data_IF_563143222225
#
_entry.id   IF_563143222225
#
_cell.length_a   1.000
_cell.length_b   1.000
_cell.length_c   1.000
_cell.angle_alpha   90.00
_cell.angle_beta   90.00
_cell.angle_gamma   90.00
#
_symmetry.space_group_name_H-M   'P 1'
#
loop_
_entity.id
_entity.type
_entity.pdbx_description
1 polymer ?
#
# COMPACT_ATOMS: atom_id res chain seq x y z
N UNK A 1 38.60 -21.86 -1.42
CA UNK A 1 38.96 -20.20 -0.63
C UNK A 1 37.74 -19.37 -1.69
N UNK A 2 37.93 -18.96 -2.88
CA UNK A 2 36.99 -17.68 -3.80
C UNK A 2 35.62 -18.05 -3.45
N UNK A 3 34.90 -19.53 -3.02
CA UNK A 3 33.77 -20.20 -2.88
C UNK A 3 33.28 -19.68 -1.39
N UNK A 4 34.29 -20.17 -0.50
CA UNK A 4 33.93 -20.11 1.02
C UNK A 4 34.05 -18.34 1.11
N UNK A 5 34.24 -17.58 0.37
CA UNK A 5 34.38 -15.95 0.28
C UNK A 5 32.94 -15.77 -0.14
N UNK A 6 32.38 -16.12 -0.98
CA UNK A 6 30.83 -16.14 -2.21
C UNK A 6 29.78 -16.48 -0.72
N UNK A 7 30.28 -17.80 -0.63
CA UNK A 7 29.18 -18.10 0.49
C UNK A 7 29.30 -17.22 1.73
N UNK A 8 30.38 -16.52 2.16
CA UNK A 8 30.11 -15.30 3.37
C UNK A 8 29.25 -14.09 3.01
N UNK A 9 29.80 -13.43 1.61
CA UNK A 9 29.09 -12.41 1.31
C UNK A 9 27.56 -12.58 1.19
N UNK A 10 27.39 -13.83 0.64
CA UNK A 10 25.51 -14.15 0.21
C UNK A 10 25.13 -14.55 1.26
N UNK A 11 25.15 -15.06 2.57
CA UNK A 11 24.91 -14.94 4.21
C UNK A 11 24.64 -13.70 4.69
N UNK A 12 25.96 -12.99 3.79
CA UNK A 12 25.61 -11.61 4.81
C UNK A 12 24.54 -10.62 3.86
N UNK A 13 24.52 -11.06 2.88
CA UNK A 13 22.89 -10.42 1.98
C UNK A 13 22.09 -10.60 2.36
N UNK A 14 21.85 -12.12 2.86
CA UNK A 14 20.53 -12.85 2.97
C UNK A 14 20.34 -12.43 4.85
N UNK A 15 21.15 -11.55 5.74
CA UNK A 15 21.13 -11.14 6.92
C UNK A 15 20.41 -9.63 6.68
N UNK A 16 21.27 -8.89 5.62
CA UNK A 16 20.59 -7.53 5.55
C UNK A 16 19.20 -7.71 4.78
N UNK A 17 18.29 -8.90 4.10
CA UNK A 17 17.30 -8.87 3.53
C UNK A 17 16.41 -8.83 4.78
N UNK A 18 16.81 -10.22 5.56
CA UNK A 18 16.09 -10.54 6.89
C UNK A 18 15.65 -9.22 7.74
N UNK A 19 16.57 -8.39 7.50
CA UNK A 19 16.10 -6.57 8.34
C UNK A 19 15.31 -6.03 7.43
N UNK A 20 15.55 -5.79 6.32
CA UNK A 20 14.49 -5.00 5.90
C UNK A 20 12.77 -5.79 5.84
N UNK A 21 12.78 -7.32 5.36
CA UNK A 21 11.80 -7.79 5.59
C UNK A 21 11.07 -7.61 7.29
N UNK A 22 11.96 -7.99 8.57
CA UNK A 22 11.29 -7.56 9.57
C UNK A 22 10.75 -5.76 9.49
N UNK A 23 11.78 -5.04 8.95
CA UNK A 23 11.25 -3.42 9.01
C UNK A 23 9.50 -3.86 8.15
N UNK A 24 9.82 -4.46 6.70
CA UNK A 24 8.35 -4.28 6.16
C UNK A 24 7.08 -4.70 7.32
N UNK A 25 7.72 -5.53 8.17
CA UNK A 25 6.46 -6.85 8.66
C UNK A 25 6.13 -5.43 10.47
N UNK A 26 6.89 -4.78 10.50
CA UNK A 26 6.64 -3.86 11.64
C UNK A 26 5.97 -2.53 10.62
N UNK A 27 6.06 -2.16 9.71
CA UNK A 27 5.52 -1.01 8.78
C UNK A 27 4.01 -1.54 8.69
N UNK A 28 3.87 -2.67 8.07
CA UNK A 28 2.75 -3.59 8.07
C UNK A 28 2.16 -3.03 9.47
N UNK A 29 2.32 -3.69 10.22
CA UNK A 29 1.63 -3.24 11.67
C UNK A 29 1.19 -2.01 11.95
N UNK A 30 2.01 -1.21 11.45
CA UNK A 30 1.96 -0.02 11.82
C UNK A 30 0.55 0.28 10.77
N UNK A 31 0.91 0.12 9.62
CA UNK A 31 -0.29 0.32 8.96
C UNK A 31 -1.84 0.22 8.85
N UNK A 32 -1.88 -1.37 9.57
CA UNK A 32 -2.85 -1.79 10.02
C UNK A 32 -3.96 -0.76 11.35
N UNK A 33 -2.66 -1.07 12.38
CA UNK A 33 -3.21 0.37 13.25
C UNK A 33 -3.72 1.51 13.05
N UNK A 34 -2.78 1.99 12.15
CA UNK A 34 -3.42 3.44 11.04
C UNK A 34 -5.23 3.23 10.86
N UNK A 35 -5.18 2.19 9.79
CA UNK A 35 -6.56 1.57 9.29
C UNK A 35 -7.30 1.40 9.95
N UNK A 36 -7.06 0.73 11.38
CA UNK A 36 -8.37 0.68 12.18
C UNK A 36 -8.50 2.36 12.79
N UNK A 37 -7.84 3.00 13.34
CA UNK A 37 -8.02 3.98 13.69
C UNK A 37 -9.18 5.09 12.61
N UNK A 38 -8.49 5.28 11.26
CA UNK A 38 -9.53 5.77 10.56
C UNK A 38 -10.47 5.27 10.08
N UNK A 39 -10.19 4.00 10.55
CA UNK A 39 -12.14 3.26 10.08
C UNK A 39 -13.02 3.66 11.66
N UNK A 40 -12.71 3.92 12.77
CA UNK A 40 -13.21 4.42 14.06
C UNK A 40 -13.50 5.70 13.63
N UNK A 41 -12.51 6.83 12.76
CA UNK A 41 -12.83 8.31 13.13
C UNK A 41 -13.77 8.26 11.74
N UNK A 42 -13.89 7.18 10.78
CA UNK A 42 -15.08 7.16 9.86
C UNK A 42 -16.22 6.81 10.14
N UNK A 43 -16.49 6.25 11.23
CA UNK A 43 -17.84 6.03 11.18
C UNK A 43 -18.25 6.96 12.34
N UNK A 44 -17.58 7.92 13.22
CA UNK A 44 -17.79 8.99 13.38
C UNK A 44 -18.28 10.08 12.69
N UNK A 45 -17.28 10.12 11.75
CA UNK A 45 -17.51 10.94 10.30
C UNK A 45 -18.51 10.49 9.77
N UNK A 46 -19.38 9.51 9.61
CA UNK A 46 -20.39 9.26 8.71
C UNK A 46 -21.74 9.97 10.01
N UNK A 47 -21.61 9.64 10.95
CA UNK A 47 -22.74 9.93 12.04
C UNK A 47 -22.77 10.90 12.00
N UNK A 48 -21.73 11.95 12.36
CA UNK A 48 -21.70 13.54 12.07
C UNK A 48 -22.38 14.20 11.01
N UNK A 49 -22.01 13.32 9.96
CA UNK A 49 -22.72 14.01 8.44
C UNK A 49 -24.40 13.28 8.88
N UNK A 50 -24.56 12.32 8.97
CA UNK A 50 -25.94 12.48 9.22
C UNK A 50 -26.80 13.21 10.22
N UNK A 51 -26.72 13.31 11.20
CA UNK A 51 -26.62 14.35 12.49
C UNK A 51 -27.06 15.71 11.70
N UNK A 52 -25.85 16.38 10.96
CA UNK A 52 -25.47 17.42 10.28
C UNK A 52 -26.91 17.31 9.56
N UNK A 53 -26.77 16.55 8.39
CA UNK A 53 -28.23 16.63 7.66
C UNK A 53 -29.23 17.02 7.90
N UNK A 54 -29.90 15.63 9.70
CA UNK A 54 -30.94 15.74 9.98
C UNK A 54 -31.12 17.46 10.82
N UNK A 55 -30.24 17.70 11.37
CA UNK A 55 -30.61 19.36 12.30
C UNK A 55 -30.22 20.27 10.59
N UNK A 56 -29.78 20.03 9.67
CA UNK A 56 -30.23 20.85 8.58
C UNK A 56 -31.60 21.21 8.14
N UNK A 57 -31.92 20.13 7.86
CA UNK A 57 -33.48 19.61 7.80
C UNK A 57 -34.26 20.41 9.20
N UNK A 58 -34.64 20.22 9.91
CA UNK A 58 -34.89 20.75 10.98
C UNK A 58 -34.62 22.12 11.10
N UNK A 59 -33.80 22.98 10.56
CA UNK A 59 -33.47 24.16 10.26
C UNK A 59 -34.99 24.76 9.26
N UNK A 60 -34.64 23.46 8.04
CA UNK A 60 -35.19 23.87 7.02
C UNK A 60 -37.33 24.12 7.84
N UNK A 61 -37.58 23.39 8.24
CA UNK A 61 -38.89 22.80 8.89
C UNK A 61 -39.25 24.64 9.54
N UNK A 62 -38.20 24.60 10.80
CA UNK A 62 -38.82 25.56 11.71
C UNK A 62 -38.85 27.15 10.44
N UNK A 63 -37.97 27.33 9.56
CA UNK A 63 -37.88 28.65 9.14
C UNK A 63 -39.48 28.33 8.07
N UNK A 64 -39.66 27.44 7.89
CA UNK A 64 -41.00 26.78 7.35
C UNK A 64 -41.97 27.98 8.06
N UNK A 65 -42.12 27.40 9.39
CA UNK A 65 -43.07 27.80 10.07
C UNK A 65 -43.37 29.12 10.31
N UNK A 66 -41.70 29.89 10.87
CA UNK A 66 -41.45 31.19 10.90
C UNK A 66 -41.94 31.82 9.24
N UNK A 67 -41.88 31.50 8.34
CA UNK A 67 -42.40 32.06 7.05
C UNK A 67 -43.92 31.88 6.91
N UNK A 68 -44.80 30.77 7.26
CA UNK A 68 -45.75 30.93 7.90
C UNK A 68 -46.55 31.95 8.73
N UNK A 69 -45.97 31.90 9.70
CA UNK A 69 -46.17 33.17 10.86
C UNK A 69 -45.67 34.47 10.09
N UNK A 70 -45.08 34.49 9.43
CA UNK A 70 -44.73 36.08 8.44
C UNK A 70 -45.79 36.49 7.90
N UNK A 71 -46.18 35.53 7.34
CA UNK A 71 -47.98 35.42 5.95
C UNK A 71 -48.58 35.72 6.97
N UNK A 72 -49.11 35.22 8.44
CA UNK A 72 -50.17 35.83 8.79
C UNK A 72 -49.74 37.40 9.39
N UNK A 73 -49.01 37.89 9.79
CA UNK A 73 -48.55 39.33 10.38
C UNK A 73 -49.13 39.62 9.00
N UNK A 74 -48.66 39.97 7.97
CA UNK A 74 -48.57 40.22 6.89
C UNK A 74 -50.38 40.86 6.50
N UNK A 75 -51.21 39.15 6.28
CA UNK A 75 -52.70 39.61 6.56
C UNK A 75 -53.07 40.34 7.64
N UNK A 76 -52.94 40.65 8.75
CA UNK A 76 -53.43 41.17 9.95
C UNK A 76 -52.91 42.90 9.91
N UNK A 77 -51.67 42.59 9.65
CA UNK A 77 -51.23 44.23 9.17
C UNK A 77 -52.17 45.04 7.84
N UNK A 78 -52.23 44.11 7.39
CA UNK A 78 -53.34 44.48 6.00
C UNK A 78 -54.61 44.57 6.32
N UNK A 79 -55.12 44.13 7.53
CA UNK A 79 -56.47 44.24 8.05
C UNK A 79 -56.64 45.77 8.65
N UNK A 80 -55.55 45.94 9.68
CA UNK A 80 -54.93 47.11 10.39
C UNK A 80 -54.71 48.71 9.49
N UNK A 81 -54.23 48.35 8.56
CA UNK A 81 -54.28 49.35 7.19
C UNK A 81 -55.53 49.97 6.53
N UNK A 82 -56.69 48.56 6.60
CA UNK A 82 -57.52 48.84 6.02
C UNK A 82 -58.88 49.42 7.12
N UNK A 83 -58.55 49.18 8.34
CA UNK A 83 -59.41 49.55 9.49
C UNK A 83 -58.99 51.51 9.61
N UNK A 84 -57.26 51.67 9.55
CA UNK A 84 -56.73 52.57 10.16
C UNK A 84 -57.58 53.66 8.45
N UNK A 85 -57.40 53.37 6.95
CA UNK A 85 -58.09 54.03 6.36
C UNK A 85 -59.79 54.35 6.34
N UNK A 86 -60.31 52.86 6.41
CA UNK A 86 -61.84 53.29 7.02
C UNK A 86 -61.63 54.35 8.10
N UNK A 87 -61.79 54.12 9.07
CA UNK A 87 -61.37 55.14 10.12
C UNK A 87 -60.97 56.52 9.77
N UNK A 88 -60.28 56.95 9.10
CA UNK A 88 -60.04 58.24 8.55
C UNK A 88 -60.98 58.60 7.58
N UNK A 89 -61.65 58.07 6.74
CA UNK A 89 -62.83 58.29 6.07
C UNK A 89 -64.32 58.95 7.18
N UNK A 90 -64.29 57.63 7.80
CA UNK A 90 -65.75 58.26 8.55
C UNK A 90 -65.21 59.52 9.37
N UNK A 91 -63.94 59.51 9.97
CA UNK A 91 -63.44 60.53 10.55
C UNK A 91 -64.08 61.39 9.68
N UNK A 92 -63.35 61.87 8.78
CA UNK A 92 -63.36 63.13 7.32
C UNK A 92 -64.93 63.23 7.77
N UNK A 93 -66.30 62.38 7.40
CA UNK A 93 -67.05 62.77 7.56
C UNK A 93 -67.49 63.42 8.29
N UNK A 94 -66.98 62.72 9.74
CA UNK A 94 -67.54 63.12 10.76
C UNK A 94 -67.18 65.10 11.20
N UNK A 95 -66.34 65.04 10.68
CA UNK A 95 -65.61 66.54 10.60
C UNK A 95 -66.78 67.56 9.53
N UNK A 96 -66.80 67.17 8.16
CA UNK A 96 -67.73 67.69 7.48
C UNK A 96 -69.17 68.12 8.06
N UNK A 97 -69.72 66.96 8.40
CA UNK A 97 -71.28 67.04 9.05
C UNK A 97 -71.04 67.96 10.11
N UNK A 98 -69.94 68.03 11.38
CA UNK A 98 -69.62 69.13 12.35
C UNK A 98 -69.90 69.80 11.76
N UNK A 99 -68.97 70.60 10.93
CA UNK A 99 -69.29 71.30 9.83
C UNK A 99 -70.62 72.44 9.57
N UNK A 100 -71.31 71.06 9.28
CA UNK A 100 -72.81 71.88 8.92
C UNK A 100 -73.35 72.13 9.74
N UNK A 101 -73.36 71.41 11.15
CA UNK A 101 -74.12 71.73 12.38
C UNK A 101 -73.18 73.16 12.88
N UNK A 102 -72.93 73.98 12.47
CA UNK A 102 -72.07 75.53 12.92
C UNK A 102 -71.21 75.22 14.16
N UNK A 103 -71.98 76.08 15.23
CA UNK A 103 -71.71 76.40 16.17
C UNK A 103 -71.97 75.23 17.18
N UNK A 104 -72.76 74.84 17.41
CA UNK A 104 -73.43 73.22 17.73
C UNK A 104 -72.49 72.08 17.38
N UNK A 105 -71.70 72.18 16.40
CA UNK A 105 -70.49 71.28 16.18
C UNK A 105 -69.56 71.35 16.26
N UNK A 106 -68.95 72.48 16.69
CA UNK A 106 -67.46 72.86 17.01
C UNK A 106 -66.61 71.74 18.10
N UNK A 107 -67.49 71.13 19.05
CA UNK A 107 -66.86 69.92 20.19
C UNK A 107 -66.55 68.82 19.31
N UNK A 108 -67.67 68.43 18.48
CA UNK A 108 -67.31 67.33 17.29
C UNK A 108 -66.38 67.45 16.21
N UNK A 109 -66.16 68.71 16.26
CA UNK A 109 -65.16 68.85 14.99
C UNK A 109 -63.59 68.39 15.26
N UNK A 110 -63.37 69.04 16.92
CA UNK A 110 -62.14 68.92 17.78
C UNK A 110 -62.34 67.00 17.77
N UNK A 111 -62.87 66.28 18.06
CA UNK A 111 -63.29 64.63 18.06
C UNK A 111 -62.62 64.30 16.69
N UNK A 112 -63.59 64.13 16.07
CA UNK A 112 -63.00 64.18 14.44
C UNK A 112 -61.58 64.43 14.35
N UNK A 113 -61.41 65.26 13.95
CA UNK A 113 -59.70 65.63 13.71
C UNK A 113 -59.04 64.76 14.46
N UNK A 114 -59.31 64.60 15.75
CA UNK A 114 -58.40 63.98 16.61
C UNK A 114 -58.47 62.38 16.26
N UNK A 115 -59.68 61.68 15.65
CA UNK A 115 -59.84 60.58 15.03
C UNK A 115 -59.19 60.07 14.07
N UNK A 116 -59.50 61.33 12.97
CA UNK A 116 -58.39 61.53 11.82
C UNK A 116 -56.92 61.66 11.94
N UNK A 117 -56.11 61.95 12.88
CA UNK A 117 -55.08 61.93 13.43
C UNK A 117 -54.49 60.87 13.96
N UNK A 118 -55.16 59.94 14.12
CA UNK A 118 -54.67 58.78 14.96
C UNK A 118 -54.73 57.95 14.18
N UNK A 119 -56.12 58.00 13.00
CA UNK A 119 -56.18 57.01 12.07
C UNK A 119 -55.20 57.33 10.61
N UNK A 120 -54.65 58.45 10.80
CA UNK A 120 -53.13 58.94 9.56
C UNK A 120 -52.57 58.02 10.31
N UNK A 121 -52.08 58.21 11.58
CA UNK A 121 -50.63 57.93 12.57
C UNK A 121 -50.95 56.27 12.23
N UNK A 122 -52.22 55.69 12.69
CA UNK A 122 -51.96 54.45 12.54
C UNK A 122 -51.93 53.56 11.13
N UNK A 123 -51.96 54.30 9.87
CA UNK A 123 -51.75 54.05 8.39
C UNK A 123 -50.15 54.04 8.33
N UNK A 124 -49.57 54.72 9.11
CA UNK A 124 -48.01 55.53 8.72
C UNK A 124 -47.63 54.06 9.64
N UNK A 125 -47.82 54.06 10.86
CA UNK A 125 -47.42 52.88 11.32
C UNK A 125 -47.35 51.45 10.81
N UNK A 126 -48.78 50.76 10.12
CA UNK A 126 -48.48 49.92 9.74
C UNK A 126 -48.25 50.02 7.93
N UNK A 127 -47.78 50.54 7.32
CA UNK A 127 -47.38 50.92 6.49
C UNK A 127 -45.48 50.32 6.88
N UNK A 128 -45.04 51.15 8.23
CA UNK A 128 -43.61 50.52 8.48
C UNK A 128 -43.60 49.18 8.87
N UNK A 129 -44.81 48.69 9.66
CA UNK A 129 -44.59 47.24 9.97
C UNK A 129 -44.78 46.36 8.88
N UNK A 130 -45.38 46.63 7.70
CA UNK A 130 -45.26 46.21 6.38
C UNK A 130 -43.74 46.11 5.69
N UNK A 131 -43.09 46.78 5.35
CA UNK A 131 -41.75 46.91 5.67
C UNK A 131 -40.98 45.79 5.75
N UNK A 132 -41.02 46.51 7.61
CA UNK A 132 -40.39 45.25 8.31
C UNK A 132 -40.61 43.50 8.18
N UNK A 133 -41.94 43.50 8.09
CA UNK A 133 -42.41 42.17 7.48
C UNK A 133 -41.54 41.41 5.98
N UNK A 134 -41.99 42.51 5.20
CA UNK A 134 -41.03 42.54 3.40
C UNK A 134 -39.56 41.75 4.23
N UNK A 135 -38.81 42.80 5.10
CA UNK A 135 -37.33 42.83 5.08
C UNK A 135 -37.03 40.98 5.66
N UNK A 136 -38.13 40.58 7.08
CA UNK A 136 -38.36 39.15 7.34
C UNK A 136 -38.25 38.20 6.19
N UNK A 137 -39.53 38.65 5.34
CA UNK A 137 -39.84 37.43 4.43
C UNK A 137 -38.43 37.34 3.42
N UNK A 138 -37.98 38.76 3.21
CA UNK A 138 -36.62 38.28 2.37
C UNK A 138 -35.22 37.60 3.29
N UNK A 139 -35.15 37.88 4.16
CA UNK A 139 -34.52 37.27 5.03
C UNK A 139 -34.70 35.64 5.14
N UNK A 140 -35.61 35.40 5.51
CA UNK A 140 -36.01 33.87 5.27
C UNK A 140 -35.80 33.26 4.10
N UNK A 141 -35.88 33.75 2.67
CA UNK A 141 -35.54 33.10 1.38
C UNK A 141 -34.14 33.01 1.23
N UNK A 142 -33.48 33.74 1.86
CA UNK A 142 -32.07 33.87 1.56
C UNK A 142 -31.34 32.71 2.80
N UNK A 143 -32.28 32.50 4.19
CA UNK A 143 -31.94 31.24 5.09
C UNK A 143 -32.07 30.08 4.40
N UNK A 144 -33.35 29.84 3.74
CA UNK A 144 -33.91 28.50 2.60
C UNK A 144 -33.01 28.03 1.71
N UNK A 145 -32.26 28.89 0.79
CA UNK A 145 -31.75 29.14 -0.15
C UNK A 145 -30.08 28.71 0.22
N UNK A 146 -29.92 29.52 1.26
CA UNK A 146 -28.76 28.58 2.11
C UNK A 146 -28.71 27.15 2.87
N UNK A 147 -29.72 27.37 3.16
CA UNK A 147 -30.51 25.54 3.77
C UNK A 147 -29.68 24.57 2.85
N UNK A 148 -30.54 24.61 1.45
CA UNK A 148 -30.16 24.16 0.28
C UNK A 148 -28.60 23.93 0.10
N UNK A 149 -27.95 24.95 -0.39
CA UNK A 149 -26.63 24.54 -0.52
C UNK A 149 -25.80 23.59 0.42
N UNK A 150 -26.20 23.76 2.00
CA UNK A 150 -25.84 22.99 3.18
C UNK A 150 -26.24 21.67 3.07
N UNK A 151 -27.69 21.52 2.64
CA UNK A 151 -27.73 19.98 2.13
C UNK A 151 -27.37 19.17 1.10
N UNK A 152 -26.86 20.30 -0.14
CA UNK A 152 -26.14 19.65 -1.26
C UNK A 152 -24.86 19.51 -0.84
N UNK A 153 -24.46 20.12 0.04
CA UNK A 153 -22.67 19.79 0.48
C UNK A 153 -22.57 18.43 1.24
N UNK A 154 -23.79 18.26 2.35
CA UNK A 154 -23.92 17.00 2.93
C UNK A 154 -24.14 15.60 2.14
N UNK A 155 -24.64 16.06 0.82
CA UNK A 155 -24.88 14.80 -0.41
C UNK A 155 -23.33 14.76 -0.47
N UNK A 156 -22.55 15.67 -0.93
CA UNK A 156 -21.15 15.41 -1.72
C UNK A 156 -20.39 14.71 -0.55
N UNK A 157 -20.39 15.34 0.62
CA UNK A 157 -19.90 14.78 1.77
C UNK A 157 -19.77 13.69 2.16
N UNK A 158 -21.15 12.53 1.60
CA UNK A 158 -21.51 11.47 1.63
C UNK A 158 -20.86 9.98 0.54
N UNK A 159 -20.80 11.13 -0.72
CA UNK A 159 -19.86 10.15 -1.47
C UNK A 159 -18.70 10.39 -1.35
N UNK A 160 -17.79 11.64 -0.93
CA UNK A 160 -16.54 11.11 -0.53
C UNK A 160 -16.52 10.38 0.69
N UNK A 161 -16.92 10.46 1.77
CA UNK A 161 -16.97 9.20 2.78
C UNK A 161 -17.35 7.85 2.46
N UNK A 162 -18.70 7.57 1.10
CA UNK A 162 -17.86 6.38 0.43
C UNK A 162 -17.36 5.77 -0.20
N UNK A 163 -16.68 7.13 -1.16
CA UNK A 163 -14.83 6.73 -1.68
C UNK A 163 -14.01 6.52 -0.67
N UNK A 164 -13.79 7.01 0.74
CA UNK A 164 -12.76 6.63 1.44
C UNK A 164 -12.81 5.29 1.76
N UNK A 165 -14.33 4.70 1.88
CA UNK A 165 -14.43 3.42 2.15
C UNK A 165 -14.08 2.54 1.44
N UNK A 166 -14.14 2.73 -0.05
CA UNK A 166 -13.57 1.80 -0.75
C UNK A 166 -11.90 1.69 -1.16
N UNK A 167 -11.55 3.04 -0.62
CA UNK A 167 -9.79 2.97 -0.48
C UNK A 167 -9.44 2.30 0.49
N UNK A 168 -10.42 2.70 2.22
CA UNK A 168 -9.92 2.00 3.17
C UNK A 168 -9.86 0.41 2.75
N UNK A 169 -10.79 -0.13 1.71
CA UNK A 169 -10.95 -1.98 1.46
C UNK A 169 -9.95 -2.44 0.79
N UNK A 170 -9.40 -1.43 0.13
CA UNK A 170 -8.17 -1.55 -1.10
C UNK A 170 -6.99 -1.30 -0.37
N UNK A 171 -6.51 -0.81 0.71
CA UNK A 171 -5.51 -0.22 1.58
C UNK A 171 -5.35 -1.44 2.30
N UNK A 172 -6.53 -2.57 2.78
CA UNK A 172 -6.61 -3.70 3.55
C UNK A 172 -6.17 -5.11 2.53
N UNK A 173 -6.52 -5.03 1.59
CA UNK A 173 -6.27 -5.82 0.83
C UNK A 173 -4.63 -5.76 0.38
N UNK A 174 -4.25 -4.79 -0.11
CA UNK A 174 -2.99 -4.51 -0.11
C UNK A 174 -1.75 -4.58 0.88
N UNK A 175 -1.88 -4.48 2.48
CA UNK A 175 -1.25 -5.03 3.84
C UNK A 175 -1.84 -6.74 3.54
N UNK A 176 -2.68 -7.25 3.18
CA UNK A 176 -2.74 -8.79 3.08
C UNK A 176 -1.76 -9.21 2.00
N UNK A 177 -1.82 -8.53 0.99
CA UNK A 177 -0.91 -9.21 -0.10
C UNK A 177 1.00 -9.18 0.12
N UNK A 178 0.92 -7.61 1.39
CA UNK A 178 2.15 -7.60 1.30
C UNK A 178 2.80 -8.22 2.65
N UNK A 179 1.57 -8.90 3.54
CA UNK A 179 2.16 -9.56 4.70
C UNK A 179 2.33 -10.92 4.00
N UNK A 180 1.82 -11.73 3.29
CA UNK A 180 1.96 -12.91 2.60
C UNK A 180 3.21 -12.48 1.73
N UNK A 181 3.46 -11.70 1.05
CA UNK A 181 5.02 -11.52 0.20
C UNK A 181 5.88 -11.49 1.25
N UNK A 182 5.98 -10.74 2.32
CA UNK A 182 6.84 -10.87 3.43
C UNK A 182 7.08 -12.15 3.80
N UNK A 183 6.09 -13.25 3.90
CA UNK A 183 6.06 -14.32 4.42
C UNK A 183 6.94 -15.71 3.37
N UNK A 184 6.69 -15.12 2.23
CA UNK A 184 6.81 -15.91 1.07
C UNK A 184 8.69 -15.43 0.95
N UNK A 185 9.22 -14.23 0.70
CA UNK A 185 10.11 -13.53 1.02
C UNK A 185 11.51 -14.03 2.36
N UNK A 186 10.70 -14.48 3.07
CA UNK A 186 11.56 -15.37 4.57
C UNK A 186 11.65 -16.98 3.98
N UNK A 187 10.58 -17.61 4.03
CA UNK A 187 10.86 -19.19 3.27
C UNK A 187 12.15 -19.16 1.82
N UNK A 188 11.96 -18.55 1.05
CA UNK A 188 12.87 -18.22 -0.04
C UNK A 188 14.13 -17.89 0.57
N UNK A 189 14.60 -17.25 1.69
CA UNK A 189 15.69 -16.92 2.33
C UNK A 189 16.17 -18.04 3.07
N UNK A 190 15.19 -18.78 3.76
CA UNK A 190 15.69 -20.02 4.40
C UNK A 190 16.60 -21.34 3.08
N UNK A 191 15.44 -21.45 2.16
CA UNK A 191 15.75 -21.97 1.12
C UNK A 191 17.37 -21.69 0.30
N UNK A 192 17.70 -20.37 0.11
CA UNK A 192 18.80 -20.03 -0.03
C UNK A 192 19.97 -20.13 0.65
N UNK A 193 20.26 -19.84 2.35
CA UNK A 193 20.71 -20.01 3.10
C UNK A 193 20.91 -21.85 3.63
N UNK A 194 20.09 -22.74 3.51
CA UNK A 194 20.14 -24.02 3.24
C UNK A 194 20.86 -24.95 2.26
N UNK A 195 20.81 -23.86 0.95
CA UNK A 195 21.32 -24.12 -0.54
C UNK A 195 22.91 -23.81 -0.33
N UNK A 196 22.76 -22.61 0.40
CA UNK A 196 24.31 -22.50 0.62
C UNK A 196 25.21 -22.83 1.83
N UNK A 197 24.43 -23.41 2.36
CA UNK A 197 25.50 -24.36 3.56
C UNK A 197 25.48 -25.69 2.80
N UNK A 198 24.62 -26.36 1.81
CA UNK A 198 24.74 -27.48 1.09
C UNK A 198 26.08 -27.28 -0.03
N UNK A 199 25.78 -26.35 -0.58
CA UNK A 199 27.45 -26.11 -1.29
C UNK A 199 28.57 -25.74 -0.63
N UNK A 200 28.61 -24.84 0.18
CA UNK A 200 29.60 -24.93 1.35
C UNK A 200 30.48 -26.70 1.94
N UNK A 201 29.16 -27.71 1.72
CA UNK A 201 29.66 -29.10 2.60
C UNK A 201 30.68 -29.43 0.91
N UNK A 202 29.78 -29.23 0.14
CA UNK A 202 29.80 -30.12 -1.68
C UNK A 202 31.93 -29.36 -2.09
N UNK A 203 31.66 -28.09 -1.61
CA UNK A 203 32.69 -27.91 -1.93
C UNK A 203 33.67 -27.93 -0.93
N UNK A 204 33.65 -28.56 0.28
CA UNK A 204 35.10 -29.36 1.07
C UNK A 204 35.20 -30.45 1.21
N UNK A 205 34.24 -31.34 0.27
CA UNK A 205 34.41 -32.40 -0.44
C UNK A 205 35.09 -32.76 -1.43
N UNK A 206 34.75 -32.03 -2.26
CA UNK A 206 35.98 -31.78 -3.56
C UNK A 206 36.78 -30.97 -3.45
N UNK A 207 37.32 -30.37 -2.15
CA UNK A 207 38.73 -29.77 -1.75
C UNK A 207 39.43 -31.21 -1.47
N UNK A 208 38.92 -32.21 -0.74
CA UNK A 208 39.39 -33.27 0.22
C UNK A 208 39.77 -34.14 -1.19
N UNK A 209 38.32 -34.56 -1.83
CA UNK A 209 38.84 -35.30 -3.48
C UNK A 209 40.01 -34.79 -4.04
N UNK A 210 40.49 -33.24 -4.52
CA UNK A 210 41.29 -33.18 -5.05
C UNK A 210 42.53 -33.48 -4.19
N UNK A 211 42.60 -33.24 -3.63
CA UNK A 211 44.02 -33.14 -2.43
C UNK A 211 44.33 -34.86 -2.48
N UNK A 212 43.46 -36.08 -2.35
CA UNK A 212 43.56 -37.38 -2.64
C UNK A 212 43.86 -37.65 -4.35
N UNK A 213 43.16 -36.76 -5.42
CA UNK A 213 43.90 -36.92 -6.73
C UNK A 213 45.46 -36.74 -6.92
N UNK A 214 45.36 -35.55 -6.34
CA UNK A 214 47.11 -35.32 -6.21
C UNK A 214 47.84 -36.06 -5.62
N UNK A 215 48.04 -36.34 -4.74
CA UNK A 215 48.54 -37.87 -3.85
C UNK A 215 48.69 -38.99 -4.59
N UNK A 216 47.48 -39.21 -5.43
CA UNK A 216 47.70 -40.12 -6.69
C UNK A 216 48.28 -40.18 -7.62
N UNK A 217 47.90 -38.67 -8.12
CA UNK A 217 49.14 -38.69 -9.01
C UNK A 217 51.05 -38.60 -8.75
N UNK A 218 51.11 -38.00 -7.78
CA UNK A 218 52.53 -38.13 -6.99
C UNK A 218 52.87 -40.03 -6.55
N UNK A 219 52.18 -40.79 -6.78
CA UNK A 219 51.91 -42.13 -6.36
C UNK A 219 52.39 -42.83 -7.75
N UNK A 220 51.23 -42.09 -8.40
CA UNK A 220 51.58 -42.64 -10.37
C UNK A 220 52.96 -42.52 -10.97
N UNK A 221 53.38 -40.94 -10.38
CA UNK A 221 54.52 -40.30 -11.46
C UNK A 221 55.67 -41.21 -10.84
N UNK A 222 55.71 -41.45 -9.30
CA UNK A 222 56.81 -42.56 -8.50
C UNK A 222 56.61 -44.11 -9.38
N UNK A 223 55.96 -44.57 -9.23
CA UNK A 223 55.61 -45.88 -10.22
C UNK A 223 55.91 -45.48 -11.41
N UNK A 224 55.40 -44.71 -12.26
CA UNK A 224 56.05 -44.41 -13.83
C UNK A 224 57.43 -44.49 -14.07
N UNK A 225 58.19 -43.62 -13.02
CA UNK A 225 59.23 -43.67 -12.81
C UNK A 225 60.33 -44.75 -12.66
N UNK A 226 59.56 -45.60 -11.48
CA UNK A 226 60.58 -47.12 -11.14
C UNK A 226 60.17 -48.00 -12.53
N UNK A 227 59.02 -48.32 -13.14
CA UNK A 227 58.67 -48.76 -14.14
C UNK A 227 59.86 -48.57 -15.65
N UNK A 228 60.22 -47.20 -15.74
CA UNK A 228 61.20 -46.86 -16.76
C UNK A 228 62.69 -47.65 -16.20
N UNK A 229 63.25 -47.23 -15.25
CA UNK A 229 64.40 -47.71 -14.47
C UNK A 229 63.64 -49.24 -14.82
N UNK A 230 63.11 -49.90 -14.15
CA UNK A 230 62.82 -51.42 -14.31
C UNK A 230 63.14 -51.86 -15.86
N UNK A 231 62.66 -50.69 -17.03
CA UNK A 231 62.74 -51.56 -18.07
C UNK A 231 64.08 -51.13 -18.69
N UNK A 232 65.00 -50.55 -18.18
CA UNK A 232 66.28 -49.61 -18.39
C UNK A 232 66.99 -51.28 -18.11
N UNK A 233 66.67 -51.33 -16.68
CA UNK A 233 67.19 -52.66 -16.17
C UNK A 233 67.33 -53.92 -17.41
N UNK A 234 65.79 -54.23 -17.50
CA UNK A 234 65.67 -55.26 -18.34
C UNK A 234 66.37 -55.38 -19.64
N UNK A 235 66.35 -54.68 -20.44
CA UNK A 235 67.20 -53.94 -21.61
C UNK A 235 68.92 -54.50 -21.61
N UNK A 236 69.41 -53.89 -20.20
CA UNK A 236 70.88 -54.30 -20.13
C UNK A 236 71.09 -55.94 -19.70
N UNK A 237 70.39 -56.64 -18.80
CA UNK A 237 70.25 -57.63 -18.62
C UNK A 237 69.90 -58.86 -19.78
N UNK A 238 68.49 -58.13 -20.75
CA UNK A 238 68.70 -58.74 -22.34
C UNK A 238 69.77 -58.59 -22.93
N UNK A 239 70.49 -57.92 -23.09
CA UNK A 239 71.60 -57.56 -23.66
C UNK A 239 72.88 -58.86 -23.07
N UNK A 240 73.07 -58.71 -21.89
CA UNK A 240 73.59 -60.00 -21.43
C UNK A 240 73.79 -61.14 -21.70
N UNK A 241 72.30 -61.45 -21.55
CA UNK A 241 71.70 -62.91 -22.30
C UNK A 241 72.20 -63.20 -23.56
N UNK A 242 72.26 -62.31 -24.64
CA UNK A 242 72.60 -62.54 -25.49
C UNK A 242 73.74 -62.38 -26.23
N UNK A 243 74.88 -61.66 -25.32
CA UNK A 243 76.12 -61.79 -24.88
C UNK A 243 76.63 -63.19 -24.88
N UNK A 244 75.81 -64.12 -24.00
CA UNK A 244 76.14 -65.02 -22.99
C UNK A 244 75.79 -66.35 -23.99
N UNK A 245 74.49 -66.20 -24.45
CA UNK A 245 74.14 -66.93 -25.59
C UNK A 245 75.15 -67.19 -26.94
N UNK A 246 75.27 -66.06 -27.23
CA UNK A 246 76.30 -66.22 -28.28
C UNK A 246 77.71 -66.77 -27.89
N UNK A 247 78.02 -66.63 -27.05
CA UNK A 247 79.29 -67.66 -26.03
C UNK A 247 79.25 -68.57 -26.13
N UNK A 248 77.96 -68.91 -25.59
CA UNK A 248 77.86 -70.39 -25.18
C UNK A 248 77.59 -71.05 -27.05
N UNK A 249 76.90 -70.53 -27.92
CA UNK A 249 77.18 -71.26 -29.09
C UNK A 249 78.36 -71.06 -29.75
N UNK A 250 79.13 -70.16 -29.66
CA UNK A 250 80.35 -70.47 -30.00
C UNK A 250 81.19 -71.94 -29.44
N UNK A 251 81.09 -71.80 -28.21
CA UNK A 251 81.26 -73.13 -27.20
C UNK A 251 81.06 -74.64 -27.47
N UNK A 252 79.87 -74.51 -27.79
CA UNK A 252 79.20 -75.67 -28.94
C UNK A 252 79.47 -76.06 -29.79
N UNK A 253 79.94 -75.09 -30.38
CA UNK A 253 80.51 -75.09 -32.32
C UNK A 253 81.91 -75.71 -31.96
N UNK A 254 82.65 -75.34 -30.85
CA UNK A 254 84.30 -76.18 -30.52
C UNK A 254 84.08 -77.42 -30.05
N UNK A 255 83.23 -77.41 -29.00
CA UNK A 255 82.47 -79.12 -28.77
C UNK A 255 82.67 -79.68 -29.85
N UNK A 256 81.20 -79.25 -30.93
CA UNK A 256 81.13 -80.30 -32.18
C UNK A 256 82.39 -80.53 -32.70
N UNK A 257 83.59 -79.52 -32.98
CA UNK A 257 84.63 -79.54 -33.76
C UNK A 257 85.41 -81.07 -32.63
N UNK A 258 85.83 -80.55 -31.54
CA UNK A 258 86.51 -81.58 -30.85
C UNK A 258 85.65 -82.87 -31.00
N UNK A 259 84.56 -83.47 -30.55
CA UNK A 259 83.94 -84.67 -30.88
C UNK A 259 84.21 -85.28 -32.03
N UNK A 260 84.22 -84.77 -33.22
CA UNK A 260 84.91 -84.76 -34.83
C UNK A 260 86.14 -85.23 -34.52
N UNK A 261 86.93 -84.83 -34.25
CA UNK A 261 88.28 -85.18 -33.97
C UNK A 261 88.43 -86.52 -33.05
N UNK A 262 87.92 -86.21 -32.01
CA UNK A 262 87.47 -87.58 -31.21
C UNK A 262 87.42 -88.81 -31.45
N UNK A 263 86.02 -88.90 -32.81
CA UNK A 263 85.29 -89.69 -33.61
C UNK A 263 86.54 -90.20 -34.12
N UNK A 264 87.17 -89.61 -34.87
CA UNK A 264 88.48 -89.52 -35.71
C UNK A 264 89.49 -90.21 -35.12
N UNK A 265 89.70 -90.10 -34.14
CA UNK A 265 91.33 -90.41 -33.49
C UNK A 265 90.78 -91.99 -33.03
N UNK A 266 89.13 -92.05 -32.44
CA UNK A 266 88.37 -93.87 -32.31
C UNK A 266 88.48 -93.95 -33.40
N UNK A 267 88.44 -93.85 -34.51
CA UNK A 267 88.26 -94.58 -35.54
C UNK A 267 89.86 -95.33 -36.58
N UNK A 268 90.55 -93.95 -35.68
CA UNK A 268 91.92 -94.70 -36.11
C UNK A 268 92.27 -95.85 -35.31
N UNK A 269 91.91 -95.94 -34.19
CA UNK A 269 92.04 -97.14 -33.18
C UNK A 269 91.39 -98.16 -32.99
N UNK A 270 90.23 -98.29 -34.26
CA UNK A 270 89.74 -99.68 -34.50
C UNK A 270 90.22 -100.52 -35.36
N UNK A 271 90.97 -101.33 -35.27
CA UNK A 271 91.85 -102.84 -36.10
C UNK A 271 90.94 -103.07 -36.84
#
# INVERSE_FOLDING_TARGET
>A
RLLSSRIGMQSEAIGEISGHVNEISSNIQSIDENVSKISQRYELLVNDSKTGQKDQMTVVDKVGEIQAQAGRLKEANAVIRSIASQTNLLAMNASIEAAHAGAAGKGFAVVAGEIRSLAESSAKQSKSIGDLIKSITEAITGIVDASKLSLSSFQSLDTRIGEIQSMLSEVLASVDEQQAGAKSLIDSMFVVQTSSESIKKASSEMQEQSDKVFSRMDELRTSASEITILTASIKNSIGEILKQAEKSSAESDNNAKLNKEVLGLIDSYKI
#
